data_IF_435679590876
#
_entry.id   IF_435679590876
#
_cell.length_a   1.000
_cell.length_b   1.000
_cell.length_c   1.000
_cell.angle_alpha   90.00
_cell.angle_beta   90.00
_cell.angle_gamma   90.00
#
_symmetry.space_group_name_H-M   'P 1'
#
loop_
_entity.id
_entity.type
_entity.pdbx_description
1 polymer ?
#
# COMPACT_ATOMS: atom_id res chain seq x y z
N UNK A 1 -10.62 14.76 -1.56
CA UNK A 1 -10.78 13.19 -1.83
C UNK A 1 -11.12 12.23 -0.90
N UNK A 2 -9.74 12.39 0.10
CA UNK A 2 -10.10 12.08 1.55
C UNK A 2 -11.57 12.36 2.18
N UNK A 3 -11.86 13.39 2.19
CA UNK A 3 -13.27 13.49 3.52
C UNK A 3 -14.15 13.07 2.49
N UNK A 4 -14.52 12.49 1.00
CA UNK A 4 -15.32 11.91 0.26
C UNK A 4 -15.35 10.44 0.73
N UNK A 5 -13.83 10.25 0.76
CA UNK A 5 -13.69 8.54 0.83
C UNK A 5 -14.59 8.39 2.89
N UNK A 6 -14.13 9.46 3.30
CA UNK A 6 -14.51 9.24 5.02
C UNK A 6 -16.31 9.55 4.72
N UNK A 7 -16.60 10.14 4.47
CA UNK A 7 -18.32 9.81 4.21
C UNK A 7 -18.80 8.59 3.74
N UNK A 8 -18.09 8.11 2.57
CA UNK A 8 -18.43 6.20 2.97
C UNK A 8 -17.75 5.55 3.14
N UNK A 9 -17.28 5.86 4.54
CA UNK A 9 -16.98 4.66 5.67
C UNK A 9 -15.27 4.52 5.69
N UNK A 10 -15.04 4.42 3.96
CA UNK A 10 -13.87 4.28 4.02
C UNK A 10 -12.16 4.93 4.78
N UNK A 11 -11.59 4.04 5.29
CA UNK A 11 -10.29 4.82 6.06
C UNK A 11 -9.31 5.17 4.61
N UNK A 12 -8.84 5.95 4.62
CA UNK A 12 -7.77 6.81 3.82
C UNK A 12 -6.62 6.90 4.67
N UNK A 13 -5.14 6.94 3.64
CA UNK A 13 -4.00 7.62 4.36
C UNK A 13 -3.42 8.25 3.22
N UNK A 14 -3.43 9.32 3.35
CA UNK A 14 -2.54 10.67 1.95
C UNK A 14 -1.04 10.24 2.29
N UNK A 15 -0.40 10.01 1.67
CA UNK A 15 1.19 10.16 1.11
C UNK A 15 1.71 11.31 1.08
N UNK A 16 2.31 11.94 1.30
CA UNK A 16 2.75 12.90 1.32
C UNK A 16 4.19 13.65 1.67
N UNK A 17 5.34 13.90 1.40
CA UNK A 17 6.34 14.43 1.78
C UNK A 17 5.52 16.18 2.54
N UNK A 18 4.98 16.39 2.21
CA UNK A 18 4.09 17.98 2.76
C UNK A 18 3.51 17.72 3.95
N UNK A 19 3.68 18.90 4.75
CA UNK A 19 3.60 18.58 6.27
C UNK A 19 1.99 19.54 6.57
N UNK A 20 1.77 20.37 5.32
CA UNK A 20 0.26 20.86 4.83
C UNK A 20 -0.81 19.63 5.43
N UNK A 21 -0.88 18.76 4.89
CA UNK A 21 -1.85 17.89 4.63
C UNK A 21 -2.02 17.13 6.19
N UNK A 22 -1.07 17.36 7.32
CA UNK A 22 -1.29 17.62 8.86
C UNK A 22 -2.89 17.95 9.34
N UNK A 23 -3.07 19.04 8.26
CA UNK A 23 -4.44 19.32 8.87
C UNK A 23 -5.68 18.97 7.92
N UNK A 24 -5.79 17.63 7.62
CA UNK A 24 -6.47 16.79 7.18
C UNK A 24 -6.57 15.96 7.73
N UNK A 25 -6.10 15.83 8.68
CA UNK A 25 -5.97 14.38 9.57
C UNK A 25 -7.31 14.80 10.47
N UNK A 26 -8.07 13.35 10.34
CA UNK A 26 -8.85 12.78 11.40
C UNK A 26 -9.44 11.49 11.97
N UNK A 27 -10.28 11.02 12.45
CA UNK A 27 -10.79 9.51 12.49
C UNK A 27 -10.38 8.30 11.66
N UNK A 28 -10.83 9.12 10.28
CA UNK A 28 -10.78 8.18 9.03
C UNK A 28 -9.60 8.93 8.35
N UNK A 29 -8.58 9.50 8.34
CA UNK A 29 -7.80 10.32 7.26
C UNK A 29 -6.51 9.85 7.85
N UNK A 30 -5.94 9.13 8.03
CA UNK A 30 -3.89 9.36 8.24
C UNK A 30 -3.48 9.75 7.43
N UNK A 31 -1.72 10.78 7.68
CA UNK A 31 -1.17 11.34 6.62
C UNK A 31 0.38 10.11 6.92
N UNK A 32 0.32 9.58 6.11
CA UNK A 32 1.80 9.03 5.68
C UNK A 32 2.70 10.14 5.12
N UNK A 33 3.73 10.57 5.87
CA UNK A 33 4.63 11.30 5.97
C UNK A 33 5.95 10.75 6.36
N UNK A 34 6.82 9.98 5.21
CA UNK A 34 8.10 9.35 4.94
C UNK A 34 9.29 11.01 5.35
N UNK A 35 9.95 10.62 6.49
CA UNK A 35 10.93 11.32 6.89
C UNK A 35 12.11 11.22 5.98
N UNK A 36 13.48 11.59 6.13
CA UNK A 36 14.52 11.50 5.66
C UNK A 36 15.32 10.24 4.62
N UNK A 37 14.67 9.11 5.06
CA UNK A 37 14.07 7.68 4.91
C UNK A 37 13.17 7.67 4.48
N UNK A 38 13.45 6.50 3.22
CA UNK A 38 11.90 5.66 3.07
C UNK A 38 11.79 4.49 4.18
N UNK A 39 12.37 4.21 5.07
CA UNK A 39 12.60 3.71 6.34
C UNK A 39 11.92 4.22 7.56
N UNK A 40 12.16 5.14 7.72
CA UNK A 40 11.64 6.57 8.93
C UNK A 40 10.50 6.96 8.66
N UNK A 41 9.49 5.89 8.14
CA UNK A 41 8.42 6.57 8.15
C UNK A 41 7.11 6.84 9.00
N UNK A 42 6.45 7.88 8.92
CA UNK A 42 5.92 8.36 10.33
C UNK A 42 4.12 7.97 9.49
N UNK A 43 3.35 7.65 10.30
CA UNK A 43 2.28 7.08 10.49
C UNK A 43 1.06 8.46 11.35
N UNK A 44 0.65 9.74 10.27
CA UNK A 44 0.38 10.44 11.35
C UNK A 44 -1.24 10.42 11.45
N UNK A 45 -1.84 10.09 12.65
CA UNK A 45 -3.40 10.48 13.20
C UNK A 45 -3.47 11.60 13.82
N UNK A 46 -4.52 11.70 14.85
CA UNK A 46 -4.67 12.78 15.43
C UNK A 46 -3.51 12.86 16.77
N UNK A 47 -3.67 12.21 16.95
CA UNK A 47 -2.48 12.26 18.69
C UNK A 47 -1.27 12.01 17.88
N UNK A 48 -0.68 11.89 17.04
CA UNK A 48 0.52 11.99 16.19
C UNK A 48 1.04 13.46 16.21
N UNK A 49 -0.17 13.97 15.63
CA UNK A 49 -0.12 15.54 15.10
C UNK A 49 -0.61 16.40 16.52
N UNK A 50 -0.89 15.94 17.68
CA UNK A 50 -1.40 16.38 18.62
C UNK A 50 -0.15 16.57 19.33
N UNK A 51 0.81 15.01 19.40
CA UNK A 51 2.24 15.13 20.05
C UNK A 51 2.61 15.92 20.10
N UNK A 52 3.45 16.11 17.96
CA UNK A 52 3.92 16.99 17.00
C UNK A 52 4.03 18.39 17.79
N UNK A 53 2.74 18.77 17.44
CA UNK A 53 2.62 20.42 16.84
C UNK A 53 1.66 21.02 18.58
N UNK A 54 1.24 19.83 19.37
CA UNK A 54 1.07 20.87 20.74
C UNK A 54 -0.44 20.92 20.79
N UNK A 55 -1.25 21.01 19.27
CA UNK A 55 -3.08 21.65 19.16
C UNK A 55 -2.94 20.16 18.22
N UNK A 56 -4.49 20.36 17.87
CA UNK A 56 -5.11 19.40 17.41
C UNK A 56 -5.63 19.47 15.80
N UNK A 57 -5.18 18.55 14.65
CA UNK A 57 -5.27 18.88 13.77
C UNK A 57 -5.91 20.06 12.90
N UNK A 58 -7.22 19.68 13.57
CA UNK A 58 -8.31 21.48 13.26
C UNK A 58 -7.35 22.74 13.23
N UNK A 59 -6.94 22.70 13.90
CA UNK A 59 -6.02 23.88 14.24
C UNK A 59 -4.75 23.90 13.80
N UNK A 60 -4.48 23.07 12.58
CA UNK A 60 -3.01 23.77 12.22
C UNK A 60 -2.94 24.83 11.10
N UNK A 61 -4.17 25.04 10.35
CA UNK A 61 -4.41 26.20 10.05
C UNK A 61 -3.83 27.16 10.20
N UNK A 62 -4.97 27.55 11.94
CA UNK A 62 -4.65 28.53 12.74
C UNK A 62 -3.52 28.87 13.21
N UNK A 63 -2.72 27.64 13.28
CA UNK A 63 -1.57 27.64 14.08
C UNK A 63 -0.18 28.88 13.08
N UNK A 64 -0.73 27.96 11.56
CA UNK A 64 0.55 28.61 10.42
C UNK A 64 0.30 29.96 10.34
N UNK A 65 -1.25 30.66 10.49
CA UNK A 65 -1.82 31.76 10.02
C UNK A 65 -1.14 32.57 11.31
N UNK A 66 -0.25 32.29 12.33
CA UNK A 66 -0.25 32.93 13.37
C UNK A 66 1.25 33.39 13.08
N UNK A 67 1.13 31.57 13.43
CA UNK A 67 3.58 31.92 12.85
C UNK A 67 3.89 31.93 11.83
N UNK A 68 3.83 31.78 10.63
CA UNK A 68 3.67 31.80 9.10
C UNK A 68 4.32 30.69 8.84
N UNK A 69 4.84 30.45 7.81
CA UNK A 69 5.55 29.13 7.24
C UNK A 69 6.30 29.80 5.93
N UNK A 70 7.52 29.98 6.44
CA UNK A 70 8.86 30.45 5.42
C UNK A 70 8.84 29.37 4.15
N UNK A 71 8.80 28.14 4.17
CA UNK A 71 8.73 27.35 3.05
C UNK A 71 7.84 27.83 1.60
N UNK A 72 6.31 28.39 2.60
CA UNK A 72 5.26 28.30 1.34
C UNK A 72 5.45 30.31 1.20
N UNK A 73 6.39 31.08 2.01
CA UNK A 73 6.44 32.03 2.12
C UNK A 73 4.90 33.08 2.42
N UNK A 74 4.62 32.17 3.31
CA UNK A 74 3.20 32.88 4.34
C UNK A 74 4.18 33.53 5.51
N UNK A 75 3.79 35.04 5.33
CA UNK A 75 4.32 35.70 6.82
C UNK A 75 3.65 35.52 7.70
N UNK A 76 3.00 35.30 8.62
CA UNK A 76 2.21 35.35 9.50
C UNK A 76 2.20 36.51 10.41
N UNK A 77 2.03 36.43 11.62
CA UNK A 77 1.91 37.84 12.50
C UNK A 77 3.24 37.60 13.13
N UNK A 78 4.05 39.04 13.07
CA UNK A 78 5.81 38.61 13.08
C UNK A 78 5.44 39.24 14.39
N UNK A 79 7.02 38.36 15.12
CA UNK A 79 6.46 38.42 16.88
C UNK A 79 6.10 37.33 16.92
N UNK A 80 5.21 36.59 16.18
CA UNK A 80 4.50 35.49 17.47
C UNK A 80 5.27 33.87 16.35
N UNK A 81 6.04 33.16 17.40
CA UNK A 81 6.40 31.85 17.44
C UNK A 81 5.63 30.75 17.32
N UNK A 82 6.13 29.64 17.50
CA UNK A 82 5.76 28.33 17.46
C UNK A 82 4.82 28.53 19.30
N UNK A 83 5.42 28.45 20.46
CA UNK A 83 4.90 28.81 21.60
C UNK A 83 4.01 29.56 21.72
N UNK A 84 3.85 30.74 21.48
CA UNK A 84 2.90 31.50 21.91
C UNK A 84 1.71 31.10 20.76
N UNK A 85 2.23 30.60 19.69
CA UNK A 85 0.81 30.40 18.48
C UNK A 85 -0.20 29.28 18.96
N UNK A 86 0.88 28.51 19.96
CA UNK A 86 0.29 26.89 20.47
C UNK A 86 -0.42 27.83 21.59
N UNK A 87 -0.24 28.23 22.21
CA UNK A 87 -1.00 28.87 24.00
C UNK A 87 -1.90 29.51 23.14
N UNK A 88 -2.43 30.93 22.23
CA UNK A 88 -3.17 31.32 22.03
C UNK A 88 -4.14 30.32 21.71
N UNK A 89 -3.92 29.59 20.70
CA UNK A 89 -4.66 28.09 20.36
C UNK A 89 -5.01 27.28 21.79
N UNK A 90 -4.83 26.89 22.25
CA UNK A 90 -4.54 26.48 23.38
C UNK A 90 -5.85 26.90 24.57
N UNK A 91 -5.49 28.82 24.71
CA UNK A 91 -6.31 29.03 25.27
C UNK A 91 -7.97 29.90 24.99
N UNK A 92 -7.37 30.12 23.34
CA UNK A 92 -8.65 30.65 22.85
C UNK A 92 -9.75 29.73 21.48
N UNK A 93 -8.60 28.77 21.03
CA UNK A 93 -9.41 27.92 19.40
C UNK A 93 -8.75 28.77 18.32
N UNK A 94 -9.67 29.09 17.76
CA UNK A 94 -9.26 29.55 16.12
C UNK A 94 -8.80 30.90 16.02
N UNK A 95 -8.35 31.33 14.63
CA UNK A 95 -8.18 32.96 14.76
C UNK A 95 -9.27 33.76 15.18
N UNK A 96 -10.91 33.31 14.60
CA UNK A 96 -10.98 33.98 14.59
C UNK A 96 -11.87 34.07 16.03
N UNK A 97 -11.69 32.94 16.99
CA UNK A 97 -11.87 33.46 18.35
C UNK A 97 -11.23 33.91 19.42
N UNK A 98 -9.68 34.04 18.55
CA UNK A 98 -8.68 35.08 19.27
C UNK A 98 -8.95 36.44 19.22
N UNK A 99 -9.39 36.51 17.79
CA UNK A 99 -9.52 38.09 17.54
C UNK A 99 -10.93 38.51 18.56
N UNK A 100 -12.01 37.65 18.97
CA UNK A 100 -13.39 37.87 19.10
C UNK A 100 -12.98 38.24 20.44
N UNK A 101 -11.81 37.44 21.51
CA UNK A 101 -11.46 37.41 22.73
C UNK A 101 -10.51 38.51 22.85
N UNK A 102 -10.05 39.21 21.67
CA UNK A 102 -8.73 39.90 21.47
C UNK A 102 -8.54 40.43 23.27
N UNK A 103 -9.20 41.28 23.53
CA UNK A 103 -9.59 42.12 25.16
C UNK A 103 -8.69 40.87 26.08
N UNK A 104 -8.96 39.80 26.00
CA UNK A 104 -8.53 38.72 27.06
C UNK A 104 -6.82 38.23 26.90
N UNK A 105 -6.77 38.92 26.02
CA UNK A 105 -5.06 38.29 25.72
C UNK A 105 -3.97 38.93 26.25
N UNK A 106 -3.33 38.30 26.86
CA UNK A 106 -2.31 38.47 28.09
C UNK A 106 -0.72 38.15 27.32
N UNK A 107 0.26 39.37 27.39
CA UNK A 107 0.16 40.21 28.07
C UNK A 107 -0.07 41.57 26.78
N UNK A 108 -0.06 43.24 26.91
CA UNK A 108 -0.72 43.97 26.82
C UNK A 108 0.08 44.12 25.22
N UNK A 109 1.07 44.07 25.17
CA UNK A 109 1.94 44.12 24.22
C UNK A 109 1.63 42.89 22.95
N UNK A 110 1.06 42.06 23.48
CA UNK A 110 1.23 40.73 22.14
C UNK A 110 -0.61 40.92 21.79
N UNK A 111 -1.47 41.62 22.67
CA UNK A 111 -2.72 41.87 21.94
C UNK A 111 -1.81 43.08 20.90
N UNK A 112 -1.51 43.96 21.46
CA UNK A 112 -1.71 45.52 20.40
C UNK A 112 -1.16 44.77 19.00
N UNK A 113 0.08 43.82 19.51
CA UNK A 113 0.65 43.41 18.27
C UNK A 113 -0.90 42.33 17.06
N UNK A 114 -1.76 41.49 18.18
CA UNK A 114 -2.13 41.02 17.19
C UNK A 114 -3.38 42.16 16.69
N UNK A 115 -3.75 43.20 17.07
CA UNK A 115 -4.51 43.91 16.71
C UNK A 115 -4.49 44.61 15.47
N UNK A 116 -2.92 44.89 15.52
CA UNK A 116 -2.06 45.62 14.51
C UNK A 116 -1.85 44.22 13.09
N UNK A 117 -1.98 43.12 13.51
CA UNK A 117 -1.71 42.34 12.15
C UNK A 117 -3.30 41.51 12.26
N UNK A 118 -3.79 41.87 12.42
CA UNK A 118 -5.41 41.17 12.37
C UNK A 118 -5.31 40.22 10.69
N UNK A 119 -5.38 41.92 9.76
CA UNK A 119 -5.62 41.38 8.36
C UNK A 119 -4.31 40.25 7.63
N UNK A 120 -3.51 40.09 8.31
CA UNK A 120 -2.33 39.47 8.02
C UNK A 120 -2.16 38.30 8.55
N UNK A 121 -3.20 37.92 9.93
CA UNK A 121 -3.23 36.47 10.50
C UNK A 121 -4.34 35.85 9.31
N UNK A 122 -5.26 36.55 9.50
CA UNK A 122 -6.72 35.67 8.61
C UNK A 122 -6.10 35.62 7.11
N UNK A 123 -5.46 36.46 6.36
CA UNK A 123 -4.91 36.10 4.80
C UNK A 123 -4.00 35.03 5.29
N UNK A 124 -3.00 35.09 5.90
CA UNK A 124 -2.03 34.16 6.37
C UNK A 124 -2.95 32.31 6.37
N UNK A 125 -3.57 32.35 7.52
CA UNK A 125 -4.64 31.55 7.34
C UNK A 125 -5.31 30.86 6.44
N UNK A 126 -5.59 31.98 5.34
CA UNK A 126 -6.13 31.62 4.05
C UNK A 126 -5.61 30.86 3.07
N UNK A 127 -4.15 31.71 3.00
CA UNK A 127 -3.32 30.63 2.46
C UNK A 127 -2.99 29.76 2.70
N UNK A 128 -2.44 29.03 4.13
CA UNK A 128 -1.95 27.60 4.28
C UNK A 128 -3.38 26.65 4.36
N UNK A 129 -4.62 27.39 4.30
CA UNK A 129 -5.65 26.36 4.05
C UNK A 129 -5.89 25.66 2.69
N UNK A 130 -6.05 24.08 2.86
CA UNK A 130 -5.92 23.87 1.69
C UNK A 130 -7.48 23.82 1.05
N UNK A 131 -7.98 23.79 0.19
CA UNK A 131 -8.97 23.64 -0.62
C UNK A 131 -9.77 22.51 -0.84
N UNK A 132 -10.79 22.15 0.14
CA UNK A 132 -11.03 20.58 0.24
C UNK A 132 -12.31 20.51 -0.82
N UNK A 133 -13.34 21.56 -1.45
CA UNK A 133 -14.19 21.61 -2.14
C UNK A 133 -14.14 21.98 -3.15
N UNK A 134 -13.14 20.75 -4.17
CA UNK A 134 -13.17 21.09 -5.47
C UNK A 134 -14.12 20.17 -6.12
N UNK A 135 -14.06 21.07 -7.58
CA UNK A 135 -15.53 20.01 -8.16
C UNK A 135 -15.02 18.46 -8.93
N UNK A 136 -14.26 17.62 -8.50
CA UNK A 136 -14.08 16.42 -8.21
C UNK A 136 -14.59 15.36 -7.55
N UNK A 137 -15.45 14.23 -8.27
CA UNK A 137 -16.02 13.15 -7.56
C UNK A 137 -15.10 12.16 -7.59
N UNK A 138 -14.86 11.74 -6.25
CA UNK A 138 -14.29 10.37 -5.87
C UNK A 138 -15.10 9.27 -6.33
N UNK A 139 -15.03 8.87 -7.37
CA UNK A 139 -15.41 7.16 -8.04
C UNK A 139 -14.10 5.90 -7.59
N UNK A 140 -14.70 5.21 -6.84
CA UNK A 140 -14.10 4.42 -5.99
C UNK A 140 -13.80 2.99 -6.71
N UNK A 141 -14.92 2.77 -8.15
CA UNK A 141 -14.48 1.60 -8.75
C UNK A 141 -13.29 2.19 -9.97
N UNK A 142 -13.21 3.34 -9.99
CA UNK A 142 -11.88 3.94 -10.74
C UNK A 142 -10.96 3.45 -10.19
N UNK A 143 -10.67 3.88 -8.53
CA UNK A 143 -9.74 3.33 -7.78
C UNK A 143 -9.32 2.15 -7.49
N UNK A 144 -9.44 0.85 -8.15
CA UNK A 144 -9.62 -0.25 -7.83
C UNK A 144 -8.01 -0.47 -8.68
N UNK A 145 -7.37 -1.81 -8.18
CA UNK A 145 -5.55 -1.81 -7.90
C UNK A 145 -6.20 -2.70 -9.42
N UNK A 146 -5.63 -2.62 -10.12
CA UNK A 146 -5.43 -3.31 -11.23
C UNK A 146 -4.32 -3.96 -12.08
N UNK A 147 -4.79 -5.03 -12.66
CA UNK A 147 -3.33 -5.69 -12.95
C UNK A 147 -2.52 -4.48 -13.64
N UNK A 148 -1.21 -5.28 -13.97
CA UNK A 148 -0.62 -4.35 -14.55
C UNK A 148 0.10 -5.35 -16.01
N UNK A 149 0.97 -5.24 -17.11
CA UNK A 149 1.65 -5.78 -17.86
C UNK A 149 2.89 -5.39 -17.64
N UNK A 150 3.15 -6.80 -17.05
CA UNK A 150 4.55 -7.09 -16.30
C UNK A 150 5.85 -7.27 -17.38
N UNK A 151 5.34 -7.33 -18.48
CA UNK A 151 6.56 -7.35 -19.73
C UNK A 151 6.28 -6.22 -20.31
N UNK A 152 5.79 -5.27 -20.65
CA UNK A 152 5.94 -3.95 -20.77
C UNK A 152 6.26 -2.75 -19.78
N UNK A 153 5.83 -3.35 -18.26
CA UNK A 153 6.56 -2.39 -17.14
C UNK A 153 8.13 -3.10 -16.82
N UNK A 154 8.24 -4.36 -17.82
CA UNK A 154 9.91 -4.79 -17.38
C UNK A 154 10.96 -4.21 -18.70
N UNK A 155 10.36 -3.99 -19.45
CA UNK A 155 10.94 -3.75 -20.54
C UNK A 155 11.09 -2.07 -20.55
N UNK A 156 10.21 -1.09 -20.19
CA UNK A 156 10.75 0.21 -19.98
C UNK A 156 11.48 0.39 -18.22
N UNK A 157 11.66 -0.62 -17.47
CA UNK A 157 12.67 -0.59 -16.79
C UNK A 157 13.57 -1.06 -16.96
N UNK A 158 13.86 -1.90 -17.51
CA UNK A 158 15.43 -2.35 -18.77
C UNK A 158 15.95 -1.15 -19.46
N UNK A 159 14.91 -0.17 -20.12
CA UNK A 159 15.48 0.91 -20.90
C UNK A 159 15.94 2.17 -19.97
N UNK A 160 14.94 2.36 -18.79
CA UNK A 160 15.02 3.37 -17.73
C UNK A 160 16.53 2.58 -16.81
N UNK A 161 17.07 1.80 -17.28
CA UNK A 161 18.24 1.24 -16.58
C UNK A 161 17.85 0.96 -15.04
N UNK A 162 16.63 1.13 -14.69
CA UNK A 162 16.45 0.81 -13.24
C UNK A 162 16.25 -0.73 -12.53
N UNK A 163 17.46 -1.75 -12.92
CA UNK A 163 17.76 -2.95 -13.09
C UNK A 163 17.66 -3.43 -11.99
N UNK A 164 18.10 -2.74 -10.24
CA UNK A 164 17.58 -3.30 -9.05
C UNK A 164 16.06 -3.38 -8.83
N UNK A 165 15.36 -2.21 -9.04
CA UNK A 165 13.80 -2.55 -8.90
C UNK A 165 12.93 -3.74 -9.99
N UNK A 166 13.52 -3.95 -10.80
CA UNK A 166 13.34 -5.33 -11.75
C UNK A 166 12.98 -6.48 -10.99
N UNK A 167 13.70 -7.06 -9.98
CA UNK A 167 13.11 -7.79 -8.98
C UNK A 167 12.10 -7.97 -8.24
N UNK A 168 11.87 -6.62 -7.32
CA UNK A 168 10.99 -5.89 -6.60
C UNK A 168 9.44 -5.56 -7.41
N UNK A 169 9.32 -6.13 -8.84
CA UNK A 169 7.81 -6.06 -9.22
C UNK A 169 6.98 -7.16 -8.81
N UNK A 170 5.77 -6.68 -8.45
CA UNK A 170 5.02 -7.70 -7.57
C UNK A 170 4.68 -9.21 -8.70
N UNK A 171 5.07 -10.04 -8.23
CA UNK A 171 4.35 -11.28 -9.23
C UNK A 171 3.25 -10.78 -9.50
N UNK A 172 2.55 -10.49 -10.26
CA UNK A 172 1.32 -11.01 -10.60
C UNK A 172 0.58 -12.12 -10.43
N UNK A 173 0.15 -12.65 -9.51
CA UNK A 173 -1.32 -13.86 -9.60
C UNK A 173 -1.83 -13.96 -10.41
N UNK A 174 -1.84 -14.37 -11.57
CA UNK A 174 -3.01 -14.43 -12.65
C UNK A 174 -4.21 -15.10 -12.24
N UNK A 175 -5.17 -14.35 -11.42
CA UNK A 175 -6.69 -14.70 -11.46
C UNK A 175 -6.53 -13.90 -13.01
N UNK A 176 -7.20 -15.15 -13.53
CA UNK A 176 -7.85 -14.69 -15.37
C UNK A 176 -9.20 -14.37 -15.03
N UNK A 177 -8.86 -13.37 -15.88
CA UNK A 177 -9.84 -12.32 -16.13
C UNK A 177 -10.02 -11.97 -17.62
N UNK A 178 -11.33 -12.59 -18.78
CA UNK A 178 -10.85 -12.86 -19.67
C UNK A 178 -10.95 -11.50 -20.90
N UNK A 179 -9.81 -11.46 -21.18
CA UNK A 179 -9.20 -10.14 -21.96
C UNK A 179 -8.93 -11.25 -23.25
N UNK A 180 -9.98 -10.56 -23.83
CA UNK A 180 -10.29 -11.89 -25.93
C UNK A 180 -9.40 -11.04 -26.64
N UNK A 181 -7.75 -12.02 -26.93
CA UNK A 181 -7.04 -11.71 -27.48
C UNK A 181 -7.21 -12.94 -28.49
N UNK A 182 -7.34 -13.17 -29.85
CA UNK A 182 -7.22 -13.95 -30.85
C UNK A 182 -5.63 -14.81 -31.03
N UNK A 183 -5.81 -15.69 -29.64
CA UNK A 183 -5.04 -16.69 -29.66
C UNK A 183 -5.53 -17.92 -30.47
N UNK A 184 -4.85 -17.98 -31.31
CA UNK A 184 -4.54 -19.37 -31.88
C UNK A 184 -4.64 -20.79 -31.23
N UNK A 185 -6.04 -21.75 -31.47
CA UNK A 185 -6.45 -22.48 -30.16
C UNK A 185 -5.38 -23.18 -29.17
N UNK A 186 -4.98 -22.51 -27.85
CA UNK A 186 -4.54 -23.66 -27.41
C UNK A 186 -4.80 -24.76 -27.12
N UNK A 187 -4.00 -25.87 -27.49
CA UNK A 187 -3.94 -27.00 -27.44
C UNK A 187 -4.97 -27.06 -25.68
N UNK A 188 -6.12 -28.10 -25.53
CA UNK A 188 -6.50 -27.77 -24.41
C UNK A 188 -5.88 -28.88 -22.86
N UNK A 189 -5.52 -28.32 -22.44
CA UNK A 189 -4.38 -28.93 -21.57
C UNK A 189 -5.37 -29.82 -21.00
N UNK A 190 -4.12 -31.27 -21.04
CA UNK A 190 -4.47 -32.51 -20.21
C UNK A 190 -4.06 -32.59 -18.75
N UNK A 191 -4.88 -32.42 -17.90
CA UNK A 191 -3.69 -32.16 -15.97
C UNK A 191 -4.88 -33.35 -15.47
N UNK A 192 -3.73 -34.04 -15.21
CA UNK A 192 -3.84 -35.48 -14.37
C UNK A 192 -3.22 -35.23 -12.63
N UNK A 193 -4.13 -35.68 -11.87
CA UNK A 193 -4.35 -36.02 -10.60
C UNK A 193 -3.53 -37.77 -10.52
N UNK A 194 -2.39 -37.98 -9.80
CA UNK A 194 -2.19 -38.98 -9.56
C UNK A 194 -2.19 -39.25 -8.07
N UNK A 195 -3.25 -39.69 -7.67
CA UNK A 195 -3.79 -40.16 -6.53
C UNK A 195 -3.81 -41.21 -5.74
N UNK A 196 -4.05 -42.19 -7.15
CA UNK A 196 -4.25 -43.70 -6.69
C UNK A 196 -3.17 -44.73 -7.60
N UNK A 197 -2.41 -45.97 -6.80
CA UNK A 197 -1.36 -46.70 -7.42
C UNK A 197 -1.74 -47.31 -8.67
N UNK A 198 -3.09 -47.35 -9.51
CA UNK A 198 -2.99 -47.51 -10.76
C UNK A 198 -2.66 -46.25 -11.91
N UNK A 199 -3.13 -45.36 -11.27
CA UNK A 199 -2.51 -44.34 -12.02
C UNK A 199 -1.40 -44.02 -12.27
N UNK A 200 -0.44 -44.05 -10.84
CA UNK A 200 0.94 -44.06 -10.93
C UNK A 200 1.45 -44.67 -11.35
N UNK A 201 1.27 -46.50 -11.69
CA UNK A 201 1.76 -47.18 -12.29
C UNK A 201 1.96 -47.06 -13.98
N UNK A 202 0.53 -46.63 -14.46
CA UNK A 202 0.55 -46.02 -15.52
C UNK A 202 0.91 -44.61 -16.17
N UNK A 203 1.68 -43.96 -15.16
CA UNK A 203 2.13 -42.63 -15.32
C UNK A 203 3.56 -43.16 -15.75
N UNK A 204 4.13 -44.39 -14.47
CA UNK A 204 5.52 -44.80 -14.85
C UNK A 204 5.80 -45.60 -15.65
N UNK A 205 4.69 -46.42 -16.05
CA UNK A 205 5.06 -46.89 -17.91
C UNK A 205 5.30 -45.90 -19.14
N UNK A 206 4.71 -44.60 -18.85
CA UNK A 206 4.65 -43.54 -19.78
C UNK A 206 6.14 -42.93 -19.52
N UNK A 207 6.75 -43.06 -18.58
CA UNK A 207 7.74 -42.08 -18.09
C UNK A 207 9.26 -42.87 -18.56
N UNK A 208 8.90 -44.22 -18.86
CA UNK A 208 10.19 -45.70 -18.92
C UNK A 208 10.41 -45.43 -20.31
N UNK A 209 8.83 -44.95 -21.63
CA UNK A 209 8.97 -44.86 -22.88
C UNK A 209 9.12 -43.36 -23.21
N UNK A 210 9.31 -42.71 -22.43
CA UNK A 210 9.44 -41.16 -22.67
C UNK A 210 11.52 -41.11 -23.36
N UNK A 211 11.46 -40.06 -23.94
CA UNK A 211 12.92 -39.83 -24.20
C UNK A 211 13.34 -38.98 -22.96
N UNK A 212 12.20 -37.67 -22.82
CA UNK A 212 12.73 -36.37 -22.02
C UNK A 212 11.68 -36.45 -21.38
N UNK A 213 11.26 -35.75 -19.98
CA UNK A 213 10.27 -35.07 -19.63
C UNK A 213 10.79 -33.71 -18.82
N UNK A 214 10.02 -33.32 -18.38
CA UNK A 214 10.32 -32.19 -17.37
C UNK A 214 9.72 -32.53 -16.04
N UNK A 215 10.09 -31.91 -14.99
CA UNK A 215 9.58 -32.07 -13.40
C UNK A 215 9.61 -31.15 -12.89
N UNK A 216 8.89 -30.60 -12.24
CA UNK A 216 8.86 -29.91 -10.87
C UNK A 216 8.62 -30.20 -9.38
N UNK A 217 8.94 -29.45 -8.72
CA UNK A 217 8.46 -30.07 -6.98
C UNK A 217 7.65 -28.67 -6.18
N UNK A 218 6.55 -29.19 -5.38
CA UNK A 218 6.00 -28.28 -4.34
C UNK A 218 6.46 -29.00 -3.03
N UNK A 219 7.03 -27.48 -2.56
CA UNK A 219 8.35 -27.96 -0.80
C UNK A 219 7.28 -26.66 0.02
N UNK A 220 7.05 -27.37 1.09
CA UNK A 220 7.28 -26.34 2.21
C UNK A 220 8.34 -24.95 2.23
N UNK A 221 9.06 -24.82 1.36
CA UNK A 221 9.84 -24.32 1.56
C UNK A 221 10.98 -23.80 0.33
N UNK A 222 11.62 -22.73 0.24
CA UNK A 222 12.38 -22.32 -0.87
C UNK A 222 13.48 -22.76 -0.48
N UNK A 223 14.15 -23.39 0.67
CA UNK A 223 15.23 -23.91 1.43
C UNK A 223 15.28 -25.21 1.13
N UNK A 224 16.14 -25.73 0.26
CA UNK A 224 16.08 -27.55 0.11
C UNK A 224 16.72 -28.08 0.77
N UNK A 225 17.54 -27.81 2.11
CA UNK A 225 17.67 -28.50 3.44
C UNK A 225 16.80 -28.38 4.17
N UNK A 226 15.68 -27.63 4.75
CA UNK A 226 14.63 -27.81 5.17
C UNK A 226 13.03 -27.86 4.53
N UNK A 227 13.16 -27.80 3.36
CA UNK A 227 11.85 -28.13 2.59
C UNK A 227 11.39 -29.60 3.08
N UNK A 228 9.82 -30.08 3.01
CA UNK A 228 9.13 -31.19 2.88
C UNK A 228 8.70 -31.38 1.28
N UNK A 229 8.91 -32.48 1.23
CA UNK A 229 7.83 -32.55 -0.23
C UNK A 229 6.04 -32.44 0.25
N UNK A 230 6.03 -31.46 -0.74
CA UNK A 230 4.21 -31.31 -1.15
C UNK A 230 3.68 -32.08 -1.74
N UNK A 231 4.64 -32.05 -3.12
CA UNK A 231 3.99 -32.38 -4.16
C UNK A 231 5.28 -32.63 -5.34
N UNK A 232 4.81 -33.73 -6.36
CA UNK A 232 5.51 -33.75 -7.74
C UNK A 232 4.89 -33.33 -9.00
N UNK A 233 5.32 -32.55 -9.79
CA UNK A 233 4.64 -32.39 -11.15
C UNK A 233 5.17 -32.97 -12.13
N UNK A 234 5.09 -33.39 -12.90
CA UNK A 234 5.55 -33.90 -14.35
C UNK A 234 5.20 -33.37 -15.72
N UNK A 235 5.79 -33.50 -16.55
CA UNK A 235 5.24 -33.34 -18.19
C UNK A 235 6.35 -33.93 -19.25
N UNK A 236 4.94 -35.15 -19.60
CA UNK A 236 6.02 -35.78 -21.06
C UNK A 236 5.58 -34.87 -22.27
N UNK A 237 4.59 -33.95 -22.32
CA UNK A 237 4.78 -33.16 -23.54
C UNK A 237 3.81 -31.63 -23.32
N UNK A 238 3.79 -30.21 -24.21
CA UNK A 238 3.55 -29.32 -23.80
C UNK A 238 1.80 -29.80 -23.57
N UNK A 239 1.11 -28.97 -22.53
CA UNK A 239 0.11 -28.87 -22.53
C UNK A 239 -0.76 -30.28 -21.72
N UNK A 240 0.43 -31.28 -21.34
CA UNK A 240 0.18 -32.47 -20.94
C UNK A 240 0.66 -32.25 -19.23
N UNK A 241 -0.05 -32.29 -18.24
CA UNK A 241 1.01 -32.40 -16.92
C UNK A 241 0.29 -33.64 -15.68
N UNK A 242 1.34 -34.05 -14.82
CA UNK A 242 0.95 -34.50 -13.93
C UNK A 242 1.13 -33.95 -13.11
N UNK A 243 0.30 -33.81 -11.75
CA UNK A 243 0.64 -34.13 -10.32
C UNK A 243 0.27 -35.32 -9.36
N UNK A 244 1.66 -35.30 -8.67
CA UNK A 244 1.35 -36.32 -7.13
C UNK A 244 1.42 -36.06 -6.59
N UNK A 245 0.19 -36.09 -5.39
CA UNK A 245 0.16 -35.60 -4.41
C UNK A 245 1.34 -36.45 -3.32
N UNK A 246 1.73 -36.01 -1.95
CA UNK A 246 2.32 -36.65 -1.33
C UNK A 246 2.61 -36.37 0.35
N UNK A 247 2.26 -35.05 0.03
CA UNK A 247 2.64 -34.37 1.55
C UNK A 247 1.09 -32.96 1.98
N UNK A 248 0.14 -33.47 1.39
CA UNK A 248 -1.01 -32.18 1.69
C UNK A 248 -1.51 -32.28 2.78
N UNK A 249 -1.47 -31.36 3.57
CA UNK A 249 -2.32 -31.09 4.78
C UNK A 249 -3.77 -30.19 4.89
N UNK A 250 -4.71 -30.34 5.35
CA UNK A 250 -5.59 -29.31 5.38
C UNK A 250 -7.49 -30.21 5.20
N UNK A 251 -8.18 -28.91 4.91
CA UNK A 251 -9.70 -29.11 4.79
C UNK A 251 -9.98 -29.61 3.64
N UNK A 252 -9.64 -30.51 2.96
CA UNK A 252 -9.95 -31.37 2.23
C UNK A 252 -9.16 -32.56 2.09
N UNK A 253 -9.46 -33.94 2.50
CA UNK A 253 -8.52 -35.63 2.29
C UNK A 253 -8.28 -35.15 0.48
N UNK A 254 -7.15 -34.73 0.35
CA UNK A 254 -6.81 -35.21 -0.75
C UNK A 254 -6.17 -36.76 -1.04
N UNK A 255 -6.93 -37.80 -1.39
CA UNK A 255 -6.36 -39.10 -1.71
C UNK A 255 -5.13 -38.84 -2.38
N UNK A 256 -4.03 -39.21 -1.76
CA UNK A 256 -2.46 -38.99 -2.09
C UNK A 256 -1.62 -40.53 -1.60
N UNK A 257 -0.76 -40.74 -2.59
CA UNK A 257 -0.02 -41.84 -2.55
C UNK A 257 1.17 -41.65 -1.33
N UNK A 258 1.74 -42.38 -0.88
CA UNK A 258 2.43 -42.81 0.27
C UNK A 258 4.01 -42.20 -0.27
N UNK A 259 4.79 -41.26 0.26
CA UNK A 259 5.26 -40.79 -0.01
C UNK A 259 6.97 -41.79 -0.47
N UNK A 260 7.13 -42.70 0.04
CA UNK A 260 8.17 -43.44 -0.26
C UNK A 260 7.76 -44.63 -1.14
N UNK A 261 6.23 -44.69 -1.55
CA UNK A 261 5.98 -45.29 -2.72
C UNK A 261 6.19 -44.51 -4.57
N UNK A 262 6.16 -43.27 -3.92
CA UNK A 262 6.57 -42.28 -5.18
C UNK A 262 7.49 -42.08 -5.60
N UNK A 263 8.26 -42.01 -4.70
CA UNK A 263 10.24 -42.22 -4.51
C UNK A 263 10.47 -43.38 -4.96
N UNK A 264 10.37 -44.35 -4.96
CA UNK A 264 10.83 -45.62 -5.14
C UNK A 264 10.02 -45.82 -6.58
N UNK A 265 9.27 -45.26 -6.95
CA UNK A 265 8.69 -45.96 -8.48
C UNK A 265 9.91 -44.78 -9.24
N UNK A 266 10.09 -43.51 -8.76
CA UNK A 266 10.23 -42.83 -9.99
C UNK A 266 12.18 -43.15 -9.56
N UNK A 267 12.31 -43.43 -9.11
CA UNK A 267 14.08 -44.05 -8.88
C UNK A 267 13.97 -45.03 -9.86
N UNK A 268 13.71 -45.82 -10.57
CA UNK A 268 13.33 -47.25 -11.42
C UNK A 268 12.54 -46.82 -12.28
N UNK A 269 12.46 -45.25 -12.80
CA UNK A 269 11.78 -45.04 -14.16
C UNK A 269 12.42 -46.35 -15.48
#
# INVERSE_FOLDING_TARGET
LSQQSSRQGIDSIIVTGDADAMQLVSPKVKVFYPKRTFGDTALYDEAAVSQKYGIKPEYITDFKGLKGDPSDNIPGVPGIGDKTAVKLIQQFGTIEEIYAHIDEVTPPKLQALLRQNESLAHQSKELATIVTQIPISLNLDDCQLSHYDRHRVAELFRELEFLSLLPKLPEVEAHESPTQVKISPKPQPAYHIINTTQAFDELLNRLSAAKSFAFDLETTSVNAMLAQLVGISISLAPGEAYYIPVGHVGWGQVEQLPLNQVINGLKSP
#
